data_IF_312472947955
#
_entry.id   IF_312472947955
#
_cell.length_a   1.000
_cell.length_b   1.000
_cell.length_c   1.000
_cell.angle_alpha   90.00
_cell.angle_beta   90.00
_cell.angle_gamma   90.00
#
_symmetry.space_group_name_H-M   'P 1'
#
loop_
_entity.id
_entity.type
_entity.pdbx_description
1 polymer ?
#
# COMPACT_ATOMS: atom_id res chain seq x y z
N UNK A 1 -4.65 -17.88 13.64
CA UNK A 1 -3.99 -16.56 13.37
C UNK A 1 -3.20 -16.95 12.33
N UNK A 2 -3.43 -16.79 10.69
CA UNK A 2 -2.81 -17.20 9.59
C UNK A 2 -2.67 -15.47 9.30
N UNK A 3 -1.42 -15.04 8.80
CA UNK A 3 -1.00 -13.64 8.06
C UNK A 3 -0.84 -14.38 6.92
N UNK A 4 -1.02 -13.01 6.03
CA UNK A 4 -0.48 -13.21 4.86
C UNK A 4 0.96 -12.92 4.16
N UNK A 5 1.28 -13.76 3.72
CA UNK A 5 2.82 -14.07 2.75
C UNK A 5 2.53 -12.53 2.32
N UNK A 6 3.86 -11.82 2.04
CA UNK A 6 4.52 -10.76 1.70
C UNK A 6 4.45 -10.65 -0.02
N UNK A 7 4.17 -11.83 -0.49
CA UNK A 7 4.40 -12.11 -1.87
C UNK A 7 2.95 -12.16 -2.44
N UNK A 8 1.95 -12.28 -1.67
CA UNK A 8 0.64 -12.40 -1.66
C UNK A 8 0.10 -10.92 -1.53
N UNK A 9 0.50 -9.74 -0.38
CA UNK A 9 0.24 -9.12 -0.03
C UNK A 9 -0.27 -7.53 -1.04
N UNK A 10 -1.43 -7.27 -1.33
CA UNK A 10 -1.44 -6.23 -2.05
C UNK A 10 -2.12 -4.83 -1.47
N UNK A 11 -1.66 -4.11 -1.68
CA UNK A 11 -1.83 -2.29 -0.85
C UNK A 11 -2.74 -1.72 -2.49
N UNK A 12 -4.06 -1.34 -1.42
CA UNK A 12 -5.55 -0.51 -1.79
C UNK A 12 -5.87 -0.40 -1.01
N UNK A 13 -6.87 1.07 -1.59
CA UNK A 13 -8.12 1.33 -0.56
C UNK A 13 -9.34 0.45 -0.29
N UNK A 14 -9.86 0.36 0.22
CA UNK A 14 -10.96 0.06 1.33
C UNK A 14 -12.06 -0.51 -0.14
N UNK A 15 -12.34 0.49 -0.70
CA UNK A 15 -13.64 1.07 -1.86
C UNK A 15 -12.82 1.74 -2.83
N UNK A 16 -13.81 1.96 -4.00
CA UNK A 16 -13.75 2.75 -4.71
C UNK A 16 -13.73 4.45 -4.44
N UNK A 17 -13.02 5.45 -4.97
CA UNK A 17 -12.97 6.58 -4.39
C UNK A 17 -14.14 7.75 -4.75
N UNK A 18 -15.42 7.01 -5.58
CA UNK A 18 -16.06 7.86 -6.03
C UNK A 18 -17.15 8.83 -5.29
N UNK A 19 -16.71 8.62 -3.79
CA UNK A 19 -17.02 10.12 -3.26
C UNK A 19 -16.04 10.64 -2.22
N UNK A 20 -14.78 10.67 -2.77
CA UNK A 20 -14.12 11.14 -1.98
C UNK A 20 -13.83 12.65 -3.41
N UNK A 21 -13.11 13.63 -3.05
CA UNK A 21 -12.49 14.56 -3.44
C UNK A 21 -11.06 14.45 -4.15
N UNK A 22 -10.32 15.34 -4.81
CA UNK A 22 -9.30 15.23 -5.43
C UNK A 22 -8.01 15.22 -4.54
N UNK A 23 -7.97 16.19 -3.83
CA UNK A 23 -6.64 16.90 -3.15
C UNK A 23 -6.75 15.72 -1.97
N UNK A 24 -7.78 14.98 -1.60
CA UNK A 24 -7.81 14.07 -0.56
C UNK A 24 -7.27 12.80 -0.79
N UNK A 25 -7.80 12.67 -1.79
CA UNK A 25 -7.50 11.16 -2.64
C UNK A 25 -5.97 11.32 -3.42
N UNK A 26 -5.45 12.28 -4.13
CA UNK A 26 -3.83 12.51 -4.22
C UNK A 26 -2.88 12.72 -3.35
N UNK A 27 -3.68 12.99 -2.19
CA UNK A 27 -2.45 13.16 -0.67
C UNK A 27 -2.42 11.67 -0.48
N UNK A 28 -3.91 11.16 -0.07
CA UNK A 28 -3.67 9.65 -0.08
C UNK A 28 -3.22 8.25 -0.51
N UNK A 29 -3.35 8.27 -1.65
CA UNK A 29 -3.03 7.51 -3.02
C UNK A 29 -0.60 7.77 -2.94
N UNK A 30 -0.21 8.98 -2.92
CA UNK A 30 0.62 9.37 -2.56
C UNK A 30 1.24 8.97 -1.28
N UNK A 31 0.60 8.88 -0.32
CA UNK A 31 1.73 8.25 1.00
C UNK A 31 1.31 6.99 0.72
N UNK A 32 0.50 6.62 0.31
CA UNK A 32 0.08 4.66 0.25
C UNK A 32 1.57 4.56 -0.88
N UNK A 33 1.72 5.07 -1.64
CA UNK A 33 2.22 4.36 -2.45
C UNK A 33 4.26 4.38 -2.15
N UNK A 34 3.86 5.65 -1.44
CA UNK A 34 5.64 6.15 -0.95
C UNK A 34 5.88 4.92 0.11
N UNK A 35 4.88 4.70 0.95
CA UNK A 35 4.85 3.73 2.22
C UNK A 35 5.57 2.51 1.45
N UNK A 36 4.52 2.01 0.46
CA UNK A 36 4.70 0.14 -0.20
C UNK A 36 5.80 0.61 -0.51
N UNK A 37 6.66 1.71 -1.79
CA UNK A 37 8.09 1.81 -2.11
C UNK A 37 8.83 1.38 -1.17
N UNK A 38 8.89 2.21 -0.25
CA UNK A 38 9.79 1.72 1.23
C UNK A 38 9.40 0.82 1.64
N UNK A 39 8.53 -0.54 1.96
CA UNK A 39 8.55 -1.59 2.56
C UNK A 39 9.33 -2.36 1.42
N UNK A 40 8.94 -2.02 0.16
CA UNK A 40 9.35 -3.08 -0.84
C UNK A 40 10.57 -2.99 -0.39
N UNK A 41 11.43 -2.04 -0.37
CA UNK A 41 12.78 -1.80 -0.14
C UNK A 41 13.52 -2.50 0.85
N UNK A 42 12.13 -2.86 2.18
CA UNK A 42 13.36 -3.40 3.67
C UNK A 42 12.85 -4.90 3.11
N UNK A 43 11.81 -5.48 2.91
CA UNK A 43 11.42 -6.92 2.37
C UNK A 43 12.17 -6.90 1.96
N UNK A 44 13.08 -6.64 0.62
CA UNK A 44 13.34 -7.49 -0.79
C UNK A 44 15.13 -7.95 0.37
N UNK A 45 15.44 -7.25 1.44
CA UNK A 45 16.23 -7.25 2.50
C UNK A 45 16.42 -9.23 2.93
N UNK A 46 15.24 -9.01 3.80
CA UNK A 46 14.81 -9.71 4.45
C UNK A 46 14.65 -11.31 4.00
N UNK A 47 14.34 -11.38 2.83
CA UNK A 47 13.92 -12.55 2.23
C UNK A 47 15.31 -13.47 1.50
N UNK A 48 16.26 -13.89 3.03
CA UNK A 48 16.82 -14.85 2.72
C UNK A 48 16.75 -16.87 3.41
#
# INVERSE_FOLDING_TARGET
MVLIPVERLWINPDCGLKTRNWVETEAALSNMVSTAKKLRQEFVKTAV
#
